data_IF_703058116255
#
_entry.id   IF_703058116255
#
_cell.length_a   1.000
_cell.length_b   1.000
_cell.length_c   1.000
_cell.angle_alpha   90.00
_cell.angle_beta   90.00
_cell.angle_gamma   90.00
#
_symmetry.space_group_name_H-M   'P 1'
#
loop_
_entity.id
_entity.type
_entity.pdbx_description
1 polymer ?
#
# COMPACT_ATOMS: atom_id res chain seq x y z
N UNK A 1 -35.30 -36.03 52.55
CA UNK A 1 -34.85 -35.59 53.19
C UNK A 1 -33.10 -34.96 52.90
N UNK A 2 -32.62 -33.82 52.38
CA UNK A 2 -33.74 -32.60 52.01
C UNK A 2 -33.12 -32.38 50.35
N UNK A 3 -34.36 -31.74 49.56
CA UNK A 3 -33.96 -30.90 48.31
C UNK A 3 -33.57 -29.50 48.71
N UNK A 4 -32.21 -29.40 48.63
CA UNK A 4 -31.87 -27.67 48.68
C UNK A 4 -32.10 -27.65 46.92
N UNK A 5 -32.79 -26.12 46.93
CA UNK A 5 -32.88 -25.17 45.88
C UNK A 5 -31.81 -24.92 45.04
N UNK A 6 -31.64 -24.94 44.04
CA UNK A 6 -30.84 -23.98 42.80
C UNK A 6 -31.74 -22.49 43.00
N UNK A 7 -31.17 -21.79 43.20
CA UNK A 7 -31.31 -19.98 42.71
C UNK A 7 -30.43 -19.49 42.27
N UNK A 8 -31.20 -19.04 40.96
CA UNK A 8 -29.64 -17.89 40.00
C UNK A 8 -30.19 -17.12 40.67
N UNK A 9 -28.13 -16.72 40.61
CA UNK A 9 -27.49 -15.24 40.80
C UNK A 9 -27.81 -14.64 39.75
N UNK A 10 -28.82 -13.05 39.52
CA UNK A 10 -29.58 -12.50 38.75
C UNK A 10 -28.79 -11.46 38.39
N UNK A 11 -28.01 -11.68 37.24
CA UNK A 11 -27.07 -10.00 36.73
C UNK A 11 -28.07 -9.30 36.11
N UNK A 12 -28.32 -7.98 37.20
CA UNK A 12 -29.16 -7.02 36.46
C UNK A 12 -28.52 -6.55 35.51
N UNK A 13 -28.65 -6.30 34.32
CA UNK A 13 -28.55 -6.12 32.53
C UNK A 13 -29.10 -3.91 33.46
N UNK A 14 -27.91 -3.46 33.11
CA UNK A 14 -27.58 -2.24 33.27
C UNK A 14 -28.35 -1.45 31.71
N UNK A 15 -29.45 -1.02 32.10
CA UNK A 15 -29.60 0.01 30.49
C UNK A 15 -29.30 1.20 30.60
N UNK A 16 -28.07 1.53 29.96
CA UNK A 16 -27.23 2.95 29.71
C UNK A 16 -27.29 2.77 28.08
N UNK A 17 -27.94 3.76 27.64
CA UNK A 17 -28.00 4.08 25.94
C UNK A 17 -26.96 4.91 25.31
N UNK A 18 -26.23 3.92 25.19
CA UNK A 18 -24.75 4.87 24.54
C UNK A 18 -24.52 3.90 23.70
N UNK A 19 -24.11 3.98 22.48
CA UNK A 19 -23.35 3.02 21.78
C UNK A 19 -24.43 1.52 20.84
N UNK A 20 -25.09 2.13 20.10
CA UNK A 20 -25.62 1.41 19.16
C UNK A 20 -26.09 2.28 18.07
N UNK A 21 -24.97 3.26 17.10
CA UNK A 21 -24.87 3.73 15.93
C UNK A 21 -24.14 2.80 15.52
N UNK A 22 -24.42 1.89 14.39
CA UNK A 22 -23.71 1.47 13.09
C UNK A 22 -23.72 2.65 12.08
N UNK A 23 -22.48 2.46 11.69
CA UNK A 23 -21.92 4.22 10.78
C UNK A 23 -23.21 4.26 9.77
N UNK A 24 -24.13 4.88 9.23
CA UNK A 24 -25.07 5.64 8.71
C UNK A 24 -23.87 6.03 7.73
N UNK A 25 -23.65 5.01 6.45
CA UNK A 25 -22.83 5.94 5.52
C UNK A 25 -23.39 6.41 4.60
N UNK A 26 -23.44 7.77 4.75
CA UNK A 26 -24.25 8.80 3.89
C UNK A 26 -24.04 7.92 2.56
N UNK A 27 -25.34 8.51 1.77
CA UNK A 27 -25.29 8.02 -0.04
C UNK A 27 -24.76 9.11 -0.78
N UNK A 28 -24.24 10.06 -0.21
CA UNK A 28 -23.05 11.35 -1.01
C UNK A 28 -21.76 10.08 -1.09
N UNK A 29 -21.34 9.49 0.14
CA UNK A 29 -20.29 8.72 0.16
C UNK A 29 -19.50 7.42 -0.92
N UNK A 30 -20.03 7.37 -1.87
CA UNK A 30 -20.10 6.06 -2.92
C UNK A 30 -19.57 6.20 -4.16
N UNK A 31 -19.55 7.53 -4.27
CA UNK A 31 -19.47 8.42 -5.88
C UNK A 31 -18.10 8.02 -6.18
N UNK A 32 -17.14 7.26 -6.80
CA UNK A 32 -16.02 6.91 -7.12
C UNK A 32 -15.73 8.16 -8.26
N UNK A 33 -14.40 8.94 -8.32
CA UNK A 33 -14.66 9.60 -9.31
C UNK A 33 -14.57 9.19 -10.51
N UNK A 34 -14.46 10.14 -11.64
CA UNK A 34 -15.03 10.09 -13.12
C UNK A 34 -13.87 8.98 -13.68
N UNK A 35 -14.58 8.16 -14.24
CA UNK A 35 -13.46 7.19 -15.23
C UNK A 35 -13.61 7.28 -16.47
N UNK A 36 -12.56 7.97 -17.07
CA UNK A 36 -12.50 7.98 -18.74
C UNK A 36 -11.99 6.95 -19.53
N UNK A 37 -12.74 6.63 -20.95
CA UNK A 37 -12.27 5.89 -21.68
C UNK A 37 -12.25 6.94 -22.73
N UNK A 38 -11.07 6.05 -23.70
CA UNK A 38 -10.59 7.08 -24.68
C UNK A 38 -10.03 5.40 -25.87
N UNK A 39 -10.48 5.63 -26.95
CA UNK A 39 -10.57 4.80 -27.87
C UNK A 39 -10.13 5.22 -29.06
N UNK A 40 -9.59 4.48 -29.84
CA UNK A 40 -9.44 4.77 -31.71
C UNK A 40 -10.97 4.41 -32.43
N UNK A 41 -11.30 5.30 -32.83
CA UNK A 41 -12.61 4.75 -34.11
C UNK A 41 -11.65 5.78 -35.28
N UNK A 42 -12.32 5.38 -36.41
CA UNK A 42 -11.95 4.83 -38.09
C UNK A 42 -11.84 6.26 -38.10
N UNK A 43 -11.57 7.46 -37.62
CA UNK A 43 -11.57 9.00 -38.15
C UNK A 43 -11.43 9.87 -36.88
N UNK A 44 -11.16 8.93 -35.49
CA UNK A 44 -11.16 10.11 -34.39
C UNK A 44 -10.86 9.57 -33.69
N UNK A 45 -10.42 9.94 -31.86
CA UNK A 45 -10.52 9.18 -31.28
C UNK A 45 -11.68 10.21 -30.26
N UNK A 46 -12.20 9.15 -29.51
CA UNK A 46 -13.51 9.19 -28.91
C UNK A 46 -13.04 8.77 -27.25
N UNK A 47 -14.18 9.35 -26.85
CA UNK A 47 -13.92 9.78 -25.20
C UNK A 47 -15.30 9.50 -24.70
N UNK A 48 -15.48 8.57 -23.56
CA UNK A 48 -16.54 8.36 -22.98
C UNK A 48 -16.24 8.51 -21.26
N UNK A 49 -17.29 8.99 -20.58
CA UNK A 49 -16.94 9.71 -19.08
C UNK A 49 -17.88 8.41 -18.56
N UNK A 50 -17.14 7.81 -17.26
CA UNK A 50 -18.11 6.96 -16.32
C UNK A 50 -18.41 7.99 -14.89
N UNK A 51 -19.22 7.55 -13.88
CA UNK A 51 -20.94 7.09 -14.35
C UNK A 51 -21.06 7.74 -15.87
N UNK A 52 -22.25 6.92 -16.84
CA UNK A 52 -22.02 7.68 -17.52
C UNK A 52 -23.79 8.45 -17.49
N UNK A 53 -24.06 9.74 -18.26
CA UNK A 53 -24.48 10.71 -17.91
C UNK A 53 -25.82 11.52 -18.94
N UNK A 54 -25.36 11.02 -20.05
CA UNK A 54 -25.32 11.72 -21.12
C UNK A 54 -25.67 10.10 -21.88
N UNK A 55 -26.78 10.11 -23.21
CA UNK A 55 -27.52 9.99 -24.06
C UNK A 55 -26.47 9.05 -25.03
N UNK A 56 -26.67 7.58 -24.70
CA UNK A 56 -26.29 6.28 -25.70
C UNK A 56 -25.79 6.49 -27.24
N UNK A 57 -25.55 7.49 -27.92
CA UNK A 57 -24.44 7.84 -28.89
C UNK A 57 -23.36 7.49 -29.06
N UNK A 58 -22.34 7.99 -27.44
CA UNK A 58 -21.03 7.57 -27.37
C UNK A 58 -20.77 5.70 -27.24
N UNK A 59 -21.91 5.18 -26.35
CA UNK A 59 -22.29 3.58 -26.35
C UNK A 59 -21.92 3.31 -27.74
N UNK A 60 -23.03 3.43 -28.52
CA UNK A 60 -23.19 3.10 -30.32
C UNK A 60 -21.92 3.39 -30.66
N UNK A 61 -21.19 3.97 -30.67
CA UNK A 61 -20.19 4.09 -31.57
C UNK A 61 -19.32 3.21 -31.11
N UNK A 62 -18.83 3.03 -29.57
CA UNK A 62 -17.99 2.27 -28.84
C UNK A 62 -18.15 0.84 -29.32
N UNK A 63 -19.76 0.34 -29.33
CA UNK A 63 -20.10 -1.30 -30.16
C UNK A 63 -19.56 -1.02 -31.31
N UNK A 64 -19.93 -0.42 -32.59
CA UNK A 64 -19.79 -0.34 -33.98
C UNK A 64 -17.98 -0.40 -33.88
N UNK A 65 -17.12 0.01 -32.92
CA UNK A 65 -15.90 0.38 -33.04
C UNK A 65 -15.15 -0.86 -32.70
N UNK A 66 -15.80 -1.86 -31.56
CA UNK A 66 -14.96 -3.15 -31.11
C UNK A 66 -15.53 -4.18 -31.77
N UNK A 67 -14.65 -4.91 -31.16
CA UNK A 67 -14.71 -5.92 -31.97
C UNK A 67 -15.41 -7.73 -31.77
N UNK A 68 -15.65 -8.37 -32.55
CA UNK A 68 -16.11 -9.53 -31.57
C UNK A 68 -15.26 -10.50 -30.58
N UNK A 69 -15.79 -10.31 -29.39
CA UNK A 69 -14.55 -11.29 -28.66
C UNK A 69 -14.51 -12.74 -28.56
N UNK A 70 -13.62 -13.24 -28.93
CA UNK A 70 -12.98 -14.82 -29.26
C UNK A 70 -13.08 -15.50 -27.33
N UNK A 71 -12.80 -16.80 -27.55
CA UNK A 71 -12.59 -17.39 -26.96
C UNK A 71 -11.34 -18.61 -26.75
N UNK A 72 -10.69 -19.04 -26.09
CA UNK A 72 -9.80 -20.20 -26.28
C UNK A 72 -10.42 -21.69 -26.33
N UNK A 73 -10.46 -22.12 -27.19
CA UNK A 73 -10.65 -23.29 -27.81
C UNK A 73 -9.86 -24.73 -28.34
N UNK A 74 -9.89 -25.74 -27.38
CA UNK A 74 -8.41 -26.71 -28.30
C UNK A 74 -7.02 -25.89 -28.36
N UNK A 75 -7.01 -24.69 -27.51
CA UNK A 75 -5.41 -24.03 -27.93
C UNK A 75 -5.91 -22.92 -29.04
N UNK A 76 -6.58 -22.92 -29.83
CA UNK A 76 -6.80 -21.89 -31.00
C UNK A 76 -7.90 -20.77 -30.18
N UNK A 77 -7.99 -19.25 -31.06
CA UNK A 77 -8.61 -19.23 -30.70
C UNK A 77 -10.26 -19.02 -31.75
N UNK A 78 -11.64 -19.23 -31.18
CA UNK A 78 -12.94 -19.18 -31.98
C UNK A 78 -13.71 -18.31 -31.02
N UNK A 79 -14.60 -17.42 -32.80
CA UNK A 79 -15.71 -17.11 -32.65
C UNK A 79 -17.01 -18.03 -32.67
N UNK A 80 -17.80 -18.08 -31.55
CA UNK A 80 -19.05 -18.47 -31.53
C UNK A 80 -20.09 -18.16 -30.56
N UNK A 81 -20.84 -17.42 -31.06
CA UNK A 81 -21.77 -16.79 -30.46
C UNK A 81 -23.09 -16.83 -29.38
N UNK A 82 -22.93 -18.87 -29.91
CA UNK A 82 -23.54 -19.46 -28.98
C UNK A 82 -23.53 -19.54 -27.56
N UNK A 83 -22.12 -19.82 -27.98
CA UNK A 83 -20.94 -19.92 -26.61
C UNK A 83 -20.35 -18.32 -26.16
N UNK A 84 -19.62 -17.44 -26.71
CA UNK A 84 -19.82 -16.14 -26.23
C UNK A 84 -20.52 -14.39 -27.23
N UNK A 85 -20.98 -14.24 -26.58
CA UNK A 85 -21.76 -13.05 -27.06
C UNK A 85 -21.22 -11.98 -26.46
N UNK A 86 -20.28 -11.66 -26.77
CA UNK A 86 -19.36 -10.15 -26.28
C UNK A 86 -18.73 -9.27 -27.38
N UNK A 87 -18.54 -8.12 -26.88
CA UNK A 87 -17.13 -7.55 -28.12
C UNK A 87 -16.57 -7.27 -27.16
N UNK A 88 -15.36 -6.95 -27.25
CA UNK A 88 -14.10 -6.36 -26.90
C UNK A 88 -13.22 -5.22 -27.65
N UNK A 89 -12.58 -4.42 -27.28
CA UNK A 89 -11.27 -3.73 -27.27
C UNK A 89 -10.06 -4.39 -26.74
N UNK A 90 -8.83 -4.74 -27.44
CA UNK A 90 -7.76 -5.05 -26.89
C UNK A 90 -6.83 -3.56 -26.11
N UNK A 91 -5.74 -3.87 -25.73
CA UNK A 91 -5.36 -2.94 -24.73
C UNK A 91 -5.03 -1.84 -25.69
N UNK A 92 -4.50 -2.11 -27.18
CA UNK A 92 -3.60 -0.92 -28.39
C UNK A 92 -4.89 -0.44 -28.45
N UNK A 93 -5.68 -0.32 -28.39
CA UNK A 93 -7.10 0.16 -29.58
C UNK A 93 -8.18 1.26 -28.41
N UNK A 94 -7.65 1.39 -26.68
CA UNK A 94 -8.07 2.07 -25.76
C UNK A 94 -7.29 2.22 -24.74
N UNK A 95 -7.71 3.32 -23.71
CA UNK A 95 -6.38 3.76 -23.05
C UNK A 95 -7.83 4.30 -21.77
N UNK A 96 -7.45 4.28 -20.54
CA UNK A 96 -8.41 4.12 -19.39
C UNK A 96 -7.62 5.11 -18.38
N UNK A 97 -7.88 6.49 -17.67
CA UNK A 97 -7.50 7.07 -16.14
C UNK A 97 -7.54 5.97 -15.18
N UNK A 98 -8.22 5.02 -15.64
CA UNK A 98 -8.50 3.65 -14.03
C UNK A 98 -7.23 3.14 -13.66
N UNK A 99 -6.57 3.82 -12.77
CA UNK A 99 -6.09 2.65 -12.02
C UNK A 99 -6.24 2.22 -10.78
N UNK A 100 -6.07 0.73 -10.46
CA UNK A 100 -5.98 -0.17 -9.77
C UNK A 100 -5.32 -0.06 -8.36
N UNK A 101 -4.26 0.31 -9.05
CA UNK A 101 -3.46 0.53 -7.56
C UNK A 101 -3.80 1.72 -6.77
N UNK A 102 -4.15 2.79 -7.38
CA UNK A 102 -4.21 4.27 -7.01
C UNK A 102 -5.57 4.55 -5.75
N UNK A 103 -6.71 3.30 -6.08
CA UNK A 103 -7.96 2.79 -5.48
C UNK A 103 -7.54 1.96 -4.75
N UNK A 104 -6.34 1.35 -4.36
CA UNK A 104 -6.07 0.40 -3.22
C UNK A 104 -6.89 -0.94 -3.53
N UNK A 105 -7.51 -1.79 -4.62
CA UNK A 105 -7.86 -2.76 -5.28
C UNK A 105 -6.70 -3.51 -5.22
N UNK A 106 -5.93 -3.59 -5.38
CA UNK A 106 -4.26 -4.41 -5.56
C UNK A 106 -4.05 -4.74 -3.88
N UNK A 107 -3.79 -3.78 -3.12
CA UNK A 107 -3.58 -3.76 -1.86
C UNK A 107 -4.22 -4.64 -1.15
N UNK A 108 -6.18 -5.02 -1.37
CA UNK A 108 -6.76 -5.54 -0.84
C UNK A 108 -6.91 -6.99 -1.52
N UNK A 109 -6.87 -7.21 -2.98
CA UNK A 109 -6.74 -8.63 -3.19
C UNK A 109 -4.99 -9.25 -2.79
N UNK A 110 -3.95 -8.37 -2.53
CA UNK A 110 -2.81 -9.28 -1.98
C UNK A 110 -2.67 -9.41 -0.81
N UNK A 111 -4.18 -9.01 0.10
CA UNK A 111 -3.87 -9.18 1.36
C UNK A 111 -4.70 -10.25 1.58
N UNK A 112 -6.07 -10.76 0.56
CA UNK A 112 -7.12 -11.60 0.53
C UNK A 112 -6.38 -12.79 -0.41
N UNK A 113 -5.91 -12.80 -1.56
CA UNK A 113 -6.16 -13.84 -2.43
C UNK A 113 -4.11 -14.02 -2.45
N UNK A 114 -3.30 -13.67 -1.51
CA UNK A 114 -2.00 -14.16 -1.31
C UNK A 114 -1.64 -14.61 -0.13
N UNK A 115 -1.21 -15.52 0.04
CA UNK A 115 -0.42 -16.26 1.29
C UNK A 115 0.24 -15.15 1.94
N UNK A 116 0.06 -14.80 3.09
CA UNK A 116 0.21 -13.94 4.81
C UNK A 116 1.99 -14.49 4.95
N UNK A 117 3.12 -14.31 4.42
CA UNK A 117 4.12 -15.00 5.11
C UNK A 117 4.59 -14.03 6.17
N UNK A 118 5.36 -14.43 7.05
CA UNK A 118 5.60 -13.28 8.16
C UNK A 118 6.60 -12.40 7.68
N UNK A 119 7.17 -12.85 6.77
CA UNK A 119 9.12 -12.64 6.72
C UNK A 119 8.91 -12.32 5.36
N UNK A 120 7.66 -12.24 4.44
CA UNK A 120 7.97 -12.21 2.74
C UNK A 120 6.86 -11.35 2.75
N UNK A 121 6.75 -10.21 1.81
CA UNK A 121 5.26 -9.63 1.36
C UNK A 121 5.25 -10.17 -0.34
N UNK A 122 4.27 -10.99 -1.03
CA UNK A 122 4.05 -10.76 -1.84
C UNK A 122 3.07 -9.26 -2.38
N UNK A 123 4.17 -9.18 -3.58
CA UNK A 123 3.38 -8.01 -4.39
C UNK A 123 2.10 -8.34 -5.64
N UNK A 124 1.43 -7.78 -5.88
CA UNK A 124 0.15 -8.33 -6.88
C UNK A 124 0.39 -7.44 -8.14
N UNK A 125 0.50 -7.78 -8.93
CA UNK A 125 0.79 -7.09 -10.10
C UNK A 125 -0.50 -7.13 -11.20
N UNK A 126 -1.53 -6.29 -11.10
CA UNK A 126 -2.80 -6.12 -12.09
C UNK A 126 -1.77 -4.94 -13.31
N UNK A 127 -2.37 -6.36 -14.82
CA UNK A 127 -1.51 -6.24 -15.78
C UNK A 127 -3.22 -5.71 -16.51
N UNK A 128 -3.90 -4.63 -17.18
CA UNK A 128 -5.17 -4.79 -17.99
C UNK A 128 -4.80 -5.03 -19.19
N UNK A 129 -5.82 -6.14 -19.68
CA UNK A 129 -5.69 -7.03 -20.74
C UNK A 129 -6.70 -7.03 -22.18
N UNK A 130 -7.79 -6.52 -20.96
CA UNK A 130 -8.94 -5.61 -22.38
C UNK A 130 -10.42 -5.35 -21.68
N UNK A 131 -10.90 -4.59 -22.16
CA UNK A 131 -12.29 -3.93 -21.96
C UNK A 131 -13.22 -5.16 -22.51
N UNK A 132 -14.26 -5.04 -21.78
CA UNK A 132 -15.08 -6.33 -22.83
C UNK A 132 -16.43 -5.51 -22.34
N UNK A 133 -17.29 -5.59 -23.64
CA UNK A 133 -18.69 -4.90 -23.65
C UNK A 133 -19.33 -6.26 -23.92
N UNK A 134 -20.78 -6.41 -23.10
CA UNK A 134 -22.21 -7.01 -23.15
C UNK A 134 -23.63 -6.39 -23.47
N UNK A 135 -23.49 -6.18 -24.59
CA UNK A 135 -25.00 -5.82 -24.94
C UNK A 135 -26.45 -6.03 -25.06
N UNK A 136 -27.35 -5.74 -24.58
CA UNK A 136 -28.92 -6.32 -24.33
C UNK A 136 -29.12 -6.41 -25.98
N UNK A 137 -29.92 -7.28 -26.01
CA UNK A 137 -30.98 -8.04 -25.61
C UNK A 137 -30.27 -9.37 -25.00
N UNK A 138 -29.25 -9.97 -25.43
CA UNK A 138 -28.99 -11.49 -25.43
C UNK A 138 -27.22 -11.47 -25.40
N UNK A 139 -26.47 -10.76 -24.53
CA UNK A 139 -25.05 -10.97 -24.74
C UNK A 139 -24.66 -11.26 -23.36
N UNK A 140 -23.72 -12.45 -23.71
CA UNK A 140 -23.73 -13.72 -22.23
C UNK A 140 -22.34 -14.00 -22.62
N UNK A 141 -21.50 -14.89 -21.38
CA UNK A 141 -20.77 -15.92 -21.80
C UNK A 141 -20.54 -17.32 -21.03
N UNK A 142 -20.96 -18.37 -21.41
CA UNK A 142 -21.09 -19.35 -20.86
C UNK A 142 -19.63 -20.03 -19.77
N UNK A 143 -20.27 -20.61 -18.86
CA UNK A 143 -19.10 -21.04 -17.93
C UNK A 143 -17.68 -21.48 -18.77
N UNK A 144 -16.88 -21.21 -17.99
CA UNK A 144 -15.57 -21.24 -18.28
C UNK A 144 -14.51 -20.82 -17.30
N UNK A 145 -13.38 -21.87 -17.76
CA UNK A 145 -12.02 -21.31 -16.76
C UNK A 145 -10.70 -20.68 -17.63
N UNK A 146 -10.11 -19.69 -16.89
CA UNK A 146 -9.42 -18.69 -18.37
C UNK A 146 -8.05 -19.94 -17.89
N UNK A 147 -7.34 -19.76 -19.18
CA UNK A 147 -6.54 -20.05 -19.56
C UNK A 147 -4.86 -19.46 -18.93
N UNK A 148 -4.60 -19.97 -17.92
CA UNK A 148 -3.54 -19.47 -17.52
C UNK A 148 -1.82 -19.22 -18.82
N UNK A 149 -1.47 -17.63 -18.69
CA UNK A 149 -0.97 -17.22 -19.68
C UNK A 149 0.94 -17.46 -18.94
N UNK A 150 1.05 -17.72 -18.02
CA UNK A 150 2.09 -17.53 -17.31
C UNK A 150 1.86 -18.21 -15.82
N UNK A 151 2.86 -18.46 -15.87
CA UNK A 151 3.46 -19.64 -14.28
C UNK A 151 2.93 -18.98 -13.05
N UNK A 152 3.25 -17.13 -13.03
CA UNK A 152 3.01 -16.42 -12.09
C UNK A 152 0.99 -15.51 -12.31
N UNK A 153 1.14 -16.33 -13.22
CA UNK A 153 -0.79 -15.68 -13.31
C UNK A 153 -1.49 -16.03 -12.33
N UNK A 154 -1.75 -16.26 -11.15
CA UNK A 154 -2.76 -16.63 -10.47
C UNK A 154 -3.97 -16.14 -10.09
N UNK A 155 -4.78 -15.29 -10.97
CA UNK A 155 -6.23 -14.60 -11.12
C UNK A 155 -6.50 -13.45 -12.15
N UNK A 156 -7.62 -13.46 -11.81
CA UNK A 156 -8.28 -12.60 -12.65
C UNK A 156 -9.32 -10.90 -11.77
N UNK A 157 -9.04 -9.80 -12.33
CA UNK A 157 -10.08 -8.70 -11.93
C UNK A 157 -10.50 -7.99 -12.89
N UNK A 158 -11.93 -8.13 -12.63
CA UNK A 158 -12.90 -7.80 -12.96
C UNK A 158 -13.77 -6.58 -12.56
N UNK A 159 -13.21 -5.54 -13.45
CA UNK A 159 -13.72 -3.86 -12.97
C UNK A 159 -14.86 -3.32 -13.74
N UNK A 160 -15.87 -3.41 -13.01
CA UNK A 160 -17.37 -2.39 -13.56
C UNK A 160 -17.43 -1.10 -13.53
N UNK A 161 -17.14 -0.79 -15.26
CA UNK A 161 -17.38 0.74 -15.16
C UNK A 161 -18.79 0.98 -15.34
N UNK A 162 -19.42 1.81 -14.32
CA UNK A 162 -20.73 2.69 -13.94
C UNK A 162 -21.55 2.75 -15.56
N UNK A 163 -22.25 1.91 -16.04
CA UNK A 163 -23.30 2.06 -16.71
C UNK A 163 -24.56 1.29 -16.63
N UNK A 164 -25.67 1.90 -16.60
CA UNK A 164 -27.12 1.33 -16.46
C UNK A 164 -27.02 0.02 -17.40
N UNK A 165 -27.47 -1.30 -16.77
CA UNK A 165 -27.53 -2.47 -17.23
C UNK A 165 -28.82 -2.76 -16.59
N UNK A 166 -29.64 -4.42 -17.39
CA UNK A 166 -30.07 -5.47 -15.97
C UNK A 166 -29.99 -6.86 -16.88
N UNK A 167 -29.63 -7.51 -15.83
CA UNK A 167 -28.75 -8.76 -15.70
C UNK A 167 -27.39 -9.11 -15.97
N UNK A 168 -26.76 -9.39 -16.32
CA UNK A 168 -25.36 -9.33 -17.10
C UNK A 168 -24.12 -10.14 -15.57
N UNK A 169 -24.77 -10.70 -14.64
CA UNK A 169 -24.55 -11.03 -13.46
C UNK A 169 -23.38 -11.82 -13.76
N UNK A 170 -21.91 -11.84 -13.37
CA UNK A 170 -20.86 -12.36 -12.86
C UNK A 170 -20.88 -13.33 -12.14
N UNK A 171 -20.96 -14.37 -12.43
CA UNK A 171 -21.09 -15.78 -11.28
C UNK A 171 -19.91 -16.88 -11.55
N UNK A 172 -19.31 -16.37 -10.23
CA UNK A 172 -17.82 -17.29 -9.93
C UNK A 172 -18.40 -18.69 -9.26
N UNK A 173 -17.67 -19.78 -9.59
CA UNK A 173 -17.84 -21.37 -8.76
C UNK A 173 -16.17 -21.58 -8.56
N UNK A 174 -16.26 -22.34 -7.23
CA UNK A 174 -14.82 -23.03 -6.78
C UNK A 174 -15.70 -24.21 -6.10
N UNK A 175 -15.20 -25.66 -6.00
CA UNK A 175 -15.52 -26.82 -5.30
C UNK A 175 -16.72 -26.78 -4.55
N UNK A 176 -17.56 -26.46 -5.65
CA UNK A 176 -19.05 -26.48 -5.54
C UNK A 176 -19.81 -25.89 -4.95
N UNK A 177 -19.13 -24.17 -4.41
CA UNK A 177 -19.79 -22.75 -3.39
C UNK A 177 -19.59 -22.22 -5.17
N UNK A 178 -20.81 -21.34 -5.53
CA UNK A 178 -20.94 -20.40 -6.14
C UNK A 178 -21.21 -18.62 -5.55
N UNK A 179 -20.60 -17.74 -6.34
CA UNK A 179 -21.19 -16.45 -5.55
C UNK A 179 -21.16 -15.53 -6.90
N UNK A 180 -22.35 -15.31 -7.05
CA UNK A 180 -22.60 -14.35 -7.64
C UNK A 180 -22.47 -12.44 -7.85
N UNK A 181 -22.12 -12.15 -8.37
CA UNK A 181 -21.65 -10.72 -8.50
C UNK A 181 -23.03 -9.68 -9.36
N UNK A 182 -23.71 -9.27 -8.43
CA UNK A 182 -24.83 -8.05 -9.20
C UNK A 182 -24.42 -6.94 -9.48
N UNK A 183 -24.50 -5.96 -10.54
CA UNK A 183 -23.79 -4.55 -10.62
C UNK A 183 -25.23 -3.87 -11.42
N UNK A 184 -25.88 -4.69 -11.64
CA UNK A 184 -27.24 -4.19 -12.63
C UNK A 184 -27.75 -2.66 -11.82
N UNK A 185 -27.58 -2.69 -10.67
CA UNK A 185 -28.45 -1.49 -9.94
C UNK A 185 -27.33 -0.30 -9.31
N UNK A 186 -26.53 -0.69 -9.12
CA UNK A 186 -25.36 0.88 -8.67
C UNK A 186 -24.67 0.96 -9.63
N UNK A 187 -25.28 2.73 -10.50
CA UNK A 187 -24.79 3.08 -11.64
C UNK A 187 -23.46 4.03 -11.11
N UNK A 188 -23.47 4.55 -9.45
CA UNK A 188 -22.55 5.35 -9.29
C UNK A 188 -21.35 5.48 -8.79
N UNK A 189 -20.85 3.79 -8.61
CA UNK A 189 -19.47 3.54 -7.93
C UNK A 189 -18.76 2.29 -8.99
N UNK A 190 -17.66 2.42 -9.12
CA UNK A 190 -16.94 1.31 -9.30
C UNK A 190 -16.86 0.26 -8.46
N UNK A 191 -17.29 -0.97 -9.17
CA UNK A 191 -17.19 -2.36 -8.55
C UNK A 191 -16.74 -3.08 -9.29
N UNK A 192 -16.12 -4.35 -8.48
CA UNK A 192 -15.16 -5.22 -9.07
C UNK A 192 -15.30 -6.49 -8.08
N UNK A 193 -14.74 -7.22 -8.76
CA UNK A 193 -14.68 -9.15 -8.11
C UNK A 193 -12.90 -9.02 -9.05
N UNK A 194 -12.53 -9.90 -7.85
CA UNK A 194 -10.96 -10.61 -8.02
C UNK A 194 -11.27 -12.15 -7.95
N UNK A 195 -10.98 -12.87 -8.31
CA UNK A 195 -10.73 -14.30 -8.28
C UNK A 195 -9.77 -15.12 -8.48
N UNK A 196 -9.54 -16.21 -8.44
CA UNK A 196 -8.13 -17.30 -8.94
C UNK A 196 -8.39 -17.64 -10.32
N UNK A 197 -7.18 -17.96 -10.79
CA UNK A 197 -7.08 -18.60 -12.58
C UNK A 197 -8.19 -19.94 -12.75
N UNK A 198 -8.42 -20.98 -11.31
CA UNK A 198 -8.69 -21.96 -11.45
C UNK A 198 -10.19 -22.10 -11.20
N UNK A 199 -10.72 -20.74 -11.14
CA UNK A 199 -12.31 -20.94 -10.99
C UNK A 199 -12.97 -20.67 -11.85
N UNK A 200 -14.00 -21.25 -12.20
CA UNK A 200 -15.31 -21.73 -13.27
C UNK A 200 -15.79 -19.91 -13.36
N UNK A 201 -16.06 -19.54 -13.84
CA UNK A 201 -16.84 -18.36 -14.23
C UNK A 201 -17.75 -18.08 -15.44
N UNK A 202 -18.73 -17.78 -15.28
CA UNK A 202 -19.53 -16.98 -16.65
C UNK A 202 -20.88 -15.79 -16.21
N UNK A 203 -20.61 -14.74 -17.63
CA UNK A 203 -21.85 -13.76 -17.73
C UNK A 203 -22.95 -14.45 -17.62
N UNK A 204 -23.78 -13.97 -17.11
CA UNK A 204 -25.34 -14.05 -17.29
C UNK A 204 -25.84 -13.76 -18.43
N UNK A 205 -27.01 -13.46 -18.93
CA UNK A 205 -27.22 -13.10 -20.42
C UNK A 205 -27.70 -11.41 -19.17
N UNK A 206 -27.41 -10.38 -20.36
CA UNK A 206 -27.65 -9.04 -20.23
C UNK A 206 -28.92 -8.92 -20.93
N UNK A 207 -30.31 -8.34 -19.98
CA UNK A 207 -31.44 -8.07 -20.54
C UNK A 207 -31.96 -6.48 -21.11
N UNK A 208 -31.35 -5.78 -20.38
CA UNK A 208 -31.22 -4.28 -20.91
C UNK A 208 -29.81 -3.79 -20.73
N UNK A 209 -29.60 -2.75 -21.70
CA UNK A 209 -28.36 -1.69 -21.69
C UNK A 209 -27.23 -2.05 -21.57
N UNK A 210 -26.10 -2.17 -21.29
CA UNK A 210 -24.82 -2.69 -21.59
C UNK A 210 -24.08 -3.00 -20.46
N UNK A 211 -23.41 -3.69 -20.28
CA UNK A 211 -22.21 -4.00 -19.23
C UNK A 211 -20.91 -4.01 -19.88
N UNK A 212 -20.12 -2.71 -19.17
CA UNK A 212 -19.07 -2.50 -20.08
C UNK A 212 -18.20 -2.73 -18.27
N UNK A 213 -16.46 -3.88 -19.02
CA UNK A 213 -16.18 -4.11 -17.97
C UNK A 213 -14.11 -4.11 -18.50
N UNK A 214 -13.78 -3.15 -17.42
CA UNK A 214 -11.91 -4.10 -17.56
C UNK A 214 -11.24 -5.23 -16.87
N UNK A 215 -10.88 -5.59 -17.33
CA UNK A 215 -10.66 -7.20 -17.23
C UNK A 215 -8.49 -6.78 -17.42
N UNK A 216 -8.33 -7.35 -16.04
CA UNK A 216 -7.09 -7.55 -15.89
C UNK A 216 -6.39 -8.55 -14.96
N UNK A 217 -5.19 -8.91 -15.75
CA UNK A 217 -4.99 -10.46 -15.33
C UNK A 217 -3.90 -10.00 -13.53
N UNK A 218 -4.02 -10.68 -12.94
CA UNK A 218 -2.99 -11.09 -11.55
C UNK A 218 -2.05 -11.73 -11.67
N UNK A 219 -0.74 -11.08 -11.76
CA UNK A 219 0.12 -11.99 -11.57
C UNK A 219 0.92 -12.01 -10.40
N UNK A 220 1.58 -12.87 -9.75
CA UNK A 220 2.51 -12.69 -8.37
C UNK A 220 3.57 -11.92 -8.49
N UNK A 221 3.87 -11.16 -7.98
CA UNK A 221 5.15 -11.04 -7.53
C UNK A 221 6.22 -10.87 -6.85
N UNK A 222 7.11 -11.38 -6.88
CA UNK A 222 8.03 -11.30 -5.88
C UNK A 222 8.37 -9.82 -5.50
N UNK A 223 8.07 -9.49 -3.98
CA UNK A 223 8.04 -8.03 -3.06
C UNK A 223 9.70 -8.08 -3.28
N UNK A 224 9.95 -6.76 -3.32
CA UNK A 224 11.47 -6.56 -3.58
C UNK A 224 12.31 -7.19 -2.38
N UNK A 225 12.04 -7.76 -1.44
CA UNK A 225 12.73 -8.65 -0.13
C UNK A 225 12.44 -9.72 -0.60
N UNK A 226 12.03 -10.79 -2.19
CA UNK A 226 11.97 -12.07 -2.63
C UNK A 226 12.95 -12.13 -3.95
N UNK A 227 12.96 -10.78 -4.33
CA UNK A 227 14.48 -11.13 -4.99
C UNK A 227 15.71 -11.29 -4.52
N UNK A 228 15.50 -10.66 -3.15
CA UNK A 228 16.07 -10.53 -2.02
C UNK A 228 16.14 -12.16 -1.53
N UNK A 229 15.32 -12.89 -1.47
CA UNK A 229 14.99 -14.29 -0.97
C UNK A 229 15.78 -15.82 -1.57
N UNK A 230 16.00 -15.10 -3.22
CA UNK A 230 16.94 -16.00 -3.41
C UNK A 230 17.93 -15.50 -3.53
N UNK A 231 18.87 -15.01 -2.76
CA UNK A 231 20.26 -14.86 -2.57
C UNK A 231 20.38 -13.72 -1.13
N UNK A 232 19.89 -12.81 -0.76
CA UNK A 232 20.01 -11.87 0.67
C UNK A 232 19.79 -12.58 1.89
N UNK A 233 18.80 -13.74 2.23
CA UNK A 233 19.20 -14.47 3.16
C UNK A 233 20.71 -15.37 3.38
N UNK A 234 20.89 -15.93 2.44
CA UNK A 234 22.38 -16.39 1.58
C UNK A 234 23.77 -15.33 1.83
N UNK A 235 23.15 -14.23 1.58
CA UNK A 235 24.35 -12.96 1.19
C UNK A 235 24.10 -12.00 2.17
N UNK A 236 23.40 -11.49 2.48
CA UNK A 236 23.59 -10.71 3.74
C UNK A 236 24.60 -11.17 4.79
N UNK A 237 24.54 -12.26 5.05
CA UNK A 237 25.40 -12.64 6.03
C UNK A 237 26.70 -12.90 5.25
N UNK A 238 26.81 -12.88 4.07
CA UNK A 238 28.48 -12.11 3.26
C UNK A 238 28.51 -11.08 3.19
N UNK A 239 27.96 -9.96 3.54
CA UNK A 239 27.90 -8.46 3.59
C UNK A 239 29.07 -7.77 4.47
N UNK A 240 30.18 -7.58 4.82
CA UNK A 240 30.72 -7.23 5.46
C UNK A 240 29.73 -6.57 6.57
N UNK A 241 29.15 -5.33 6.27
CA UNK A 241 28.45 -4.91 7.84
C UNK A 241 27.83 -5.77 8.56
N UNK A 242 27.26 -7.04 7.93
CA UNK A 242 26.79 -8.08 8.92
C UNK A 242 27.27 -8.79 9.72
N UNK A 243 28.39 -9.22 9.11
CA UNK A 243 29.90 -10.04 9.31
C UNK A 243 30.32 -9.09 10.76
N UNK A 244 30.81 -7.93 10.56
CA UNK A 244 31.09 -6.84 11.43
C UNK A 244 29.98 -6.26 12.85
N UNK A 245 29.12 -6.48 12.20
CA UNK A 245 27.79 -6.05 13.03
C UNK A 245 27.42 -7.36 14.29
N UNK A 246 27.69 -8.68 13.61
CA UNK A 246 27.60 -9.70 14.30
C UNK A 246 28.36 -9.60 15.33
N UNK A 247 29.58 -9.86 14.63
CA UNK A 247 31.32 -9.78 15.14
C UNK A 247 31.18 -8.83 16.38
N UNK A 248 30.93 -8.03 16.41
CA UNK A 248 30.57 -7.03 17.54
C UNK A 248 29.48 -6.86 18.22
N UNK A 249 28.83 -7.77 18.18
CA UNK A 249 27.53 -7.84 19.48
C UNK A 249 27.84 -9.36 20.20
N UNK A 250 28.88 -9.96 19.56
CA UNK A 250 29.37 -11.67 20.13
C UNK A 250 30.20 -10.89 20.95
N UNK A 251 31.21 -9.44 20.77
CA UNK A 251 31.94 -9.33 21.89
C UNK A 251 31.93 -8.36 22.92
N UNK A 252 32.46 -9.61 24.20
CA UNK A 252 31.60 -8.40 25.52
C UNK A 252 32.35 -7.23 26.14
N UNK A 253 33.30 -6.50 25.24
CA UNK A 253 33.28 -5.42 25.47
C UNK A 253 32.94 -4.19 24.65
N UNK A 254 32.07 -4.53 23.50
CA UNK A 254 31.34 -3.81 22.68
C UNK A 254 29.82 -3.37 23.60
N UNK A 255 29.59 -1.78 23.83
CA UNK A 255 28.30 -1.76 24.57
C UNK A 255 28.47 -2.69 25.52
N UNK A 256 28.93 -2.90 26.33
CA UNK A 256 29.13 -3.88 27.53
C UNK A 256 27.26 -4.01 28.65
N UNK A 257 27.02 -2.93 28.82
CA UNK A 257 25.70 -2.21 29.28
C UNK A 257 25.11 -2.36 28.46
N UNK A 258 24.88 -2.36 27.43
CA UNK A 258 23.77 -1.93 26.24
C UNK A 258 23.59 -0.16 26.31
N UNK A 259 23.04 -0.04 25.57
CA UNK A 259 22.37 1.29 24.90
C UNK A 259 22.02 1.50 23.50
N UNK A 260 21.83 2.91 23.25
CA UNK A 260 21.32 3.20 21.51
C UNK A 260 22.60 3.27 20.88
N UNK A 261 23.01 2.22 20.02
CA UNK A 261 23.48 2.38 18.71
C UNK A 261 22.97 3.39 17.96
N UNK A 262 23.47 4.78 17.10
CA UNK A 262 22.86 5.55 16.26
C UNK A 262 23.93 5.47 15.02
N UNK A 263 22.88 5.72 14.05
CA UNK A 263 23.50 5.78 12.42
C UNK A 263 22.59 7.39 12.05
N UNK A 264 23.24 8.07 11.61
CA UNK A 264 23.04 9.20 10.87
C UNK A 264 22.74 8.48 9.31
N UNK A 265 20.71 9.13 8.95
CA UNK A 265 20.56 8.80 7.13
C UNK A 265 21.84 9.33 6.45
N UNK A 266 22.19 8.19 5.26
CA UNK A 266 22.93 9.21 4.60
C UNK A 266 21.77 9.95 3.56
N UNK A 267 20.85 9.83 3.51
CA UNK A 267 19.41 10.70 2.76
C UNK A 267 18.62 11.16 3.20
N UNK A 268 18.65 12.33 2.52
CA UNK A 268 16.84 12.97 2.66
C UNK A 268 15.68 11.75 2.76
N UNK A 269 14.31 12.21 3.45
CA UNK A 269 13.25 11.39 3.47
C UNK A 269 12.03 12.61 4.04
N UNK A 270 11.36 12.32 3.07
CA UNK A 270 9.66 13.13 3.38
C UNK A 270 8.96 13.00 4.62
N UNK A 271 9.66 12.88 5.56
CA UNK A 271 9.25 12.45 6.49
C UNK A 271 8.85 13.71 7.83
N UNK A 272 8.47 14.84 6.98
CA UNK A 272 7.93 16.20 7.25
C UNK A 272 6.23 16.40 7.01
N UNK A 273 6.03 15.66 6.09
CA UNK A 273 4.72 14.95 5.68
C UNK A 273 3.97 13.93 6.68
N UNK A 274 2.23 13.89 6.70
CA UNK A 274 1.72 13.15 6.96
C UNK A 274 2.07 11.33 6.37
N UNK A 275 1.91 12.16 5.09
CA UNK A 275 2.52 10.64 4.03
C UNK A 275 3.57 10.17 4.06
N UNK A 276 4.53 10.60 4.21
CA UNK A 276 6.18 10.73 4.24
C UNK A 276 6.69 9.70 5.83
N UNK A 277 5.65 10.18 6.73
CA UNK A 277 6.16 10.03 8.39
C UNK A 277 5.26 8.28 7.64
N UNK A 278 4.42 7.91 7.40
CA UNK A 278 3.50 6.72 7.27
C UNK A 278 4.33 5.91 5.98
N UNK A 279 5.18 6.52 5.05
CA UNK A 279 6.05 5.69 4.17
C UNK A 279 6.91 4.85 4.48
N UNK A 280 7.91 5.81 5.75
CA UNK A 280 8.78 4.97 6.77
C UNK A 280 8.22 3.94 7.61
N UNK A 281 9.25 3.12 7.59
CA UNK A 281 11.10 3.22 6.97
C UNK A 281 10.79 2.53 5.60
N UNK A 282 9.91 2.14 5.06
CA UNK A 282 9.85 1.42 3.38
C UNK A 282 10.32 2.10 2.66
N UNK A 283 10.47 3.56 2.23
CA UNK A 283 11.06 4.17 1.78
C UNK A 283 12.75 4.34 1.75
N UNK A 284 13.27 3.91 3.10
CA UNK A 284 14.51 3.87 3.21
C UNK A 284 14.99 3.71 1.92
N UNK A 285 16.56 4.42 1.70
CA UNK A 285 17.53 4.35 0.51
C UNK A 285 18.63 4.26 0.64
N UNK A 286 19.21 3.03 -0.43
CA UNK A 286 20.80 2.46 -0.30
C UNK A 286 20.99 1.95 1.40
N UNK A 287 22.00 2.66 1.52
CA UNK A 287 22.78 2.46 2.64
C UNK A 287 22.11 2.16 4.12
N UNK A 288 21.43 2.71 4.21
CA UNK A 288 20.16 3.37 5.78
C UNK A 288 18.96 1.97 5.40
N UNK A 289 18.50 1.75 4.14
CA UNK A 289 17.46 0.81 4.33
C UNK A 289 18.34 -0.92 4.51
N UNK A 290 19.99 -0.86 4.13
CA UNK A 290 20.70 -2.33 4.72
C UNK A 290 20.99 -2.67 5.46
N UNK A 291 21.11 -1.14 6.60
CA UNK A 291 22.02 -1.29 8.12
C UNK A 291 20.47 -1.35 8.65
N UNK A 292 19.11 -0.91 8.30
CA UNK A 292 18.06 -0.97 9.05
C UNK A 292 17.87 -2.58 9.07
N UNK A 293 18.08 -3.44 7.80
CA UNK A 293 17.70 -4.75 7.67
C UNK A 293 18.86 -5.58 7.99
N UNK A 294 19.76 -5.14 8.22
CA UNK A 294 21.02 -6.09 8.95
C UNK A 294 20.74 -6.17 10.28
N UNK A 295 20.48 -4.77 11.00
CA UNK A 295 20.34 -4.85 12.37
C UNK A 295 18.88 -5.48 12.94
N UNK A 296 17.83 -5.26 12.14
CA UNK A 296 16.67 -6.12 12.36
C UNK A 296 16.99 -7.48 11.82
N UNK A 297 17.48 -8.48 10.95
CA UNK A 297 18.09 -9.66 11.52
C UNK A 297 18.86 -10.21 12.22
N UNK A 298 20.03 -9.65 12.75
CA UNK A 298 20.29 -9.73 13.76
C UNK A 298 19.43 -9.88 15.14
N UNK A 299 17.93 -9.46 15.08
CA UNK A 299 17.23 -9.28 16.30
C UNK A 299 17.23 -8.05 16.78
N UNK A 300 17.63 -6.70 16.51
CA UNK A 300 17.47 -5.92 16.93
C UNK A 300 16.45 -5.08 16.82
N UNK A 301 16.08 -4.37 18.09
CA UNK A 301 14.86 -3.17 18.05
C UNK A 301 15.57 -2.38 17.45
N UNK A 302 14.90 -1.06 16.17
CA UNK A 302 15.16 -0.41 15.75
C UNK A 302 14.12 0.45 15.28
N UNK A 303 14.13 2.20 15.43
CA UNK A 303 13.76 2.87 15.49
C UNK A 303 14.11 4.00 14.24
N UNK A 304 13.32 4.71 13.49
CA UNK A 304 13.74 5.88 12.92
C UNK A 304 13.01 7.03 13.09
N UNK A 305 14.19 7.79 13.90
CA UNK A 305 14.17 9.25 14.49
C UNK A 305 14.67 10.54 14.27
N UNK A 306 14.46 11.50 14.08
CA UNK A 306 14.46 12.65 14.12
C UNK A 306 15.69 13.10 15.03
N UNK A 307 16.41 13.71 14.88
CA UNK A 307 17.79 13.87 15.69
C UNK A 307 18.22 15.45 15.40
N UNK A 308 18.02 16.10 16.38
CA UNK A 308 18.68 17.65 16.61
C UNK A 308 19.91 17.59 16.51
N UNK A 309 20.93 18.75 15.18
CA UNK A 309 22.38 18.67 15.42
C UNK A 309 21.97 19.97 15.91
N UNK A 310 22.93 20.15 17.22
CA UNK A 310 23.03 21.15 17.84
C UNK A 310 24.85 21.60 17.80
N UNK A 311 25.30 21.03 16.81
CA UNK A 311 26.74 21.06 16.33
C UNK A 311 27.14 22.88 15.57
N UNK A 312 26.16 23.56 15.25
CA UNK A 312 25.66 25.06 14.65
C UNK A 312 25.41 25.93 16.01
N UNK A 313 24.89 25.82 17.12
CA UNK A 313 24.71 26.62 17.81
C UNK A 313 25.21 26.33 18.88
N UNK A 314 26.75 25.81 19.20
CA UNK A 314 27.17 25.56 20.25
C UNK A 314 27.57 26.76 21.20
N UNK A 315 27.66 27.57 20.59
CA UNK A 315 27.91 29.28 21.49
C UNK A 315 26.57 29.74 21.98
N UNK A 316 25.67 29.45 21.25
CA UNK A 316 23.98 29.64 22.44
C UNK A 316 23.39 28.55 22.95
N UNK A 317 24.07 27.49 23.32
CA UNK A 317 23.35 26.03 23.80
C UNK A 317 24.53 26.05 25.46
N UNK A 318 23.69 25.65 26.47
CA UNK A 318 24.31 25.82 27.66
C UNK A 318 24.92 24.08 27.79
N UNK A 319 25.98 24.00 28.41
CA UNK A 319 26.75 22.82 27.98
C UNK A 319 26.17 21.80 28.41
N UNK A 320 25.52 21.75 29.73
CA UNK A 320 24.60 20.52 29.57
C UNK A 320 23.87 20.26 28.71
N UNK A 321 22.85 20.74 27.82
CA UNK A 321 22.51 20.36 26.43
C UNK A 321 23.41 19.95 25.26
N UNK A 322 24.87 20.19 25.58
CA UNK A 322 25.96 19.30 24.60
C UNK A 322 25.97 18.36 24.93
N UNK A 323 26.03 17.61 26.12
CA UNK A 323 26.42 16.51 26.60
C UNK A 323 25.56 15.41 26.09
N UNK A 324 24.43 15.50 25.57
CA UNK A 324 24.32 14.12 24.93
C UNK A 324 23.35 14.38 23.28
N UNK A 325 22.54 13.71 22.80
CA UNK A 325 22.18 13.68 21.83
C UNK A 325 20.88 13.94 22.00
N UNK A 326 19.86 14.98 21.55
CA UNK A 326 18.41 15.50 21.39
C UNK A 326 17.88 14.59 20.32
N UNK A 327 17.32 13.46 20.93
CA UNK A 327 16.35 12.53 19.58
C UNK A 327 14.62 12.98 19.71
N UNK A 328 14.06 13.25 18.92
CA UNK A 328 12.87 13.35 18.81
C UNK A 328 12.09 12.59 18.91
N UNK A 329 10.81 12.30 19.96
CA UNK A 329 10.06 11.40 20.49
C UNK A 329 9.60 10.62 19.57
N UNK A 330 9.31 11.40 18.36
CA UNK A 330 8.06 10.70 17.20
C UNK A 330 8.83 11.81 15.55
N UNK A 331 8.30 10.97 14.99
CA UNK A 331 8.46 11.89 13.46
C UNK A 331 7.13 12.53 13.40
N UNK A 332 7.54 13.97 13.23
CA UNK A 332 5.90 14.44 13.35
C UNK A 332 6.15 15.76 12.11
N UNK A 333 4.82 16.15 11.76
CA UNK A 333 5.07 17.61 10.60
C UNK A 333 6.03 18.67 11.26
N UNK A 334 6.46 19.77 10.20
CA UNK A 334 6.98 20.64 11.16
C UNK A 334 6.43 21.35 12.36
N UNK A 335 7.17 22.10 13.20
CA UNK A 335 6.31 23.11 13.86
C UNK A 335 6.78 24.37 13.32
N UNK A 336 5.32 24.93 13.14
CA UNK A 336 5.67 26.26 12.55
C UNK A 336 5.35 27.63 13.25
N UNK A 337 6.22 28.58 13.49
CA UNK A 337 6.43 29.78 14.50
C UNK A 337 5.57 30.66 13.22
N UNK A 338 4.61 31.22 13.71
CA UNK A 338 3.46 32.28 13.68
C UNK A 338 4.17 33.68 13.87
N UNK A 339 5.84 33.85 14.34
CA UNK A 339 6.12 34.86 14.57
C UNK A 339 6.97 35.99 13.38
N UNK A 340 6.87 37.14 13.18
CA UNK A 340 7.10 37.91 12.37
C UNK A 340 8.61 37.71 11.82
N UNK A 341 9.48 37.91 12.95
CA UNK A 341 10.93 37.78 13.40
C UNK A 341 11.89 36.20 13.07
N UNK A 342 13.30 36.36 12.81
CA UNK A 342 13.96 34.93 13.33
C UNK A 342 13.76 35.20 14.40
N UNK A 343 13.07 33.50 14.94
CA UNK A 343 12.99 32.81 16.55
C UNK A 343 14.56 32.57 16.43
N UNK A 344 14.94 32.87 18.14
CA UNK A 344 16.54 32.48 18.00
C UNK A 344 16.00 30.63 18.54
N UNK A 345 17.06 29.95 17.10
CA UNK A 345 17.14 28.36 17.53
C UNK A 345 16.49 28.03 19.07
N UNK A 346 17.15 28.10 20.20
CA UNK A 346 16.83 27.85 21.35
C UNK A 346 15.77 27.73 21.86
N UNK A 347 14.68 28.78 21.73
CA UNK A 347 13.58 29.10 21.91
C UNK A 347 12.57 27.83 21.39
N UNK A 348 13.15 27.53 19.81
CA UNK A 348 12.81 26.65 19.03
C UNK A 348 12.95 25.45 19.40
N UNK A 349 14.16 24.67 20.02
CA UNK A 349 14.89 23.73 20.41
C UNK A 349 14.04 23.13 21.68
N UNK A 350 13.89 24.06 22.48
CA UNK A 350 13.37 23.82 23.86
C UNK A 350 11.50 23.55 23.68
N UNK A 351 10.80 24.21 22.64
CA UNK A 351 9.24 23.65 22.18
C UNK A 351 9.28 22.64 21.77
N UNK A 352 10.26 21.76 20.89
CA UNK A 352 10.40 20.54 20.21
C UNK A 352 10.51 19.07 21.21
N UNK A 353 9.29 18.28 21.33
CA UNK A 353 9.53 17.18 22.09
C UNK A 353 10.90 16.40 21.98
N UNK A 354 11.47 16.13 22.80
CA UNK A 354 12.57 15.34 22.48
C UNK A 354 13.13 14.96 24.23
N UNK A 355 14.00 14.24 23.50
CA UNK A 355 14.62 13.50 24.74
C UNK A 355 15.79 13.26 24.92
N UNK A 356 16.63 13.78 25.41
CA UNK A 356 18.15 13.43 26.05
C UNK A 356 18.70 12.05 26.07
N UNK A 357 19.45 11.93 24.85
CA UNK A 357 20.17 10.14 24.85
C UNK A 357 21.08 10.25 24.55
N UNK A 358 21.84 9.21 25.81
CA UNK A 358 23.29 9.10 25.68
C UNK A 358 22.91 7.74 24.35
N UNK A 359 23.46 8.47 23.07
CA UNK A 359 23.83 7.74 21.85
C UNK A 359 25.24 7.36 21.37
N UNK A 360 25.69 6.49 21.56
CA UNK A 360 26.99 6.14 20.30
C UNK A 360 26.93 5.75 19.35
N UNK A 361 26.84 7.17 18.73
CA UNK A 361 27.13 6.79 16.93
C UNK A 361 28.23 6.44 16.31
N UNK A 362 27.71 6.16 15.03
CA UNK A 362 28.53 5.27 14.05
C UNK A 362 28.77 6.23 12.77
N UNK A 363 28.15 7.44 12.29
CA UNK A 363 28.57 8.26 11.96
C UNK A 363 28.42 9.40 12.34
N UNK A 364 29.38 10.69 11.75
CA UNK A 364 28.40 11.90 11.77
C UNK A 364 27.28 12.53 11.13
N UNK A 365 26.74 13.34 11.38
CA UNK A 365 25.79 14.01 10.50
C UNK A 365 26.07 14.29 8.83
N UNK A 366 25.30 14.41 8.01
CA UNK A 366 25.93 14.73 6.61
C UNK A 366 25.71 16.37 6.27
N UNK A 367 26.36 16.67 5.72
CA UNK A 367 27.07 18.39 5.95
C UNK A 367 25.51 18.79 4.73
N UNK A 368 25.12 19.88 5.59
CA UNK A 368 23.42 20.22 4.77
C UNK A 368 22.39 19.63 5.60
N UNK A 369 22.38 18.67 6.09
CA UNK A 369 21.19 18.14 7.18
C UNK A 369 20.54 19.34 8.24
N UNK A 370 20.55 20.78 7.60
CA UNK A 370 19.14 21.54 8.27
C UNK A 370 18.22 20.47 8.73
N UNK A 371 17.81 20.78 10.26
CA UNK A 371 17.23 20.61 10.86
C UNK A 371 15.40 20.96 10.33
N UNK A 372 15.12 20.37 9.05
CA UNK A 372 14.12 21.26 8.47
C UNK A 372 12.98 20.55 8.72
N UNK A 373 12.73 20.14 10.13
CA UNK A 373 11.75 19.85 11.13
C UNK A 373 11.34 21.31 11.46
N UNK A 374 12.12 22.39 11.65
CA UNK A 374 11.72 23.70 11.74
C UNK A 374 11.37 24.75 10.53
N UNK A 375 10.31 25.06 10.24
CA UNK A 375 10.04 25.35 8.54
C UNK A 375 10.28 27.32 9.13
N UNK A 376 11.30 27.64 8.51
CA UNK A 376 11.47 28.88 8.64
C UNK A 376 10.82 30.07 7.43
N UNK A 377 9.96 30.83 7.31
CA UNK A 377 9.53 31.39 6.11
C UNK A 377 10.26 31.92 5.44
N UNK A 378 10.88 31.65 3.93
CA UNK A 378 11.35 32.43 3.17
C UNK A 378 10.40 32.96 2.08
N UNK A 379 10.43 34.26 2.16
CA UNK A 379 9.82 34.84 0.93
C UNK A 379 10.53 34.92 -0.20
N UNK A 380 9.71 34.41 -1.59
CA UNK A 380 10.37 35.10 -2.57
C UNK A 380 8.65 35.08 -3.66
N UNK A 381 8.12 35.21 -5.00
CA UNK A 381 7.34 35.99 -5.51
C UNK A 381 6.30 34.81 -5.72
N UNK A 382 6.60 33.41 -5.09
CA UNK A 382 5.67 32.12 -5.34
C UNK A 382 5.72 31.32 -3.56
N UNK A 383 4.92 31.69 -2.89
CA UNK A 383 4.75 30.59 -1.52
C UNK A 383 5.04 29.17 -1.95
N UNK A 384 6.43 28.24 -2.34
CA UNK A 384 6.23 27.53 -2.25
C UNK A 384 7.13 26.99 -0.65
N UNK A 385 6.65 26.31 -0.17
CA UNK A 385 7.08 25.60 0.84
C UNK A 385 8.36 24.38 0.55
N UNK A 386 9.80 25.13 0.91
CA UNK A 386 10.67 23.91 0.48
C UNK A 386 10.73 22.72 1.58
N UNK A 387 9.88 22.65 2.23
CA UNK A 387 10.65 22.05 3.60
C UNK A 387 10.01 20.38 3.65
N UNK A 388 9.87 19.64 2.42
CA UNK A 388 9.44 18.16 2.18
C UNK A 388 10.54 17.49 2.40
N UNK A 389 11.61 17.23 2.51
CA UNK A 389 12.55 16.34 2.63
C UNK A 389 13.36 16.62 3.99
N UNK A 390 13.62 16.22 5.07
CA UNK A 390 14.69 16.43 6.35
C UNK A 390 15.76 14.75 6.14
N UNK A 391 16.34 14.66 6.97
CA UNK A 391 17.47 14.07 7.59
C UNK A 391 16.94 13.41 8.57
N UNK A 392 17.28 12.07 9.32
CA UNK A 392 16.96 11.36 10.39
C UNK A 392 17.99 10.74 10.85
N UNK A 393 17.60 9.88 11.84
CA UNK A 393 18.86 8.50 12.02
C UNK A 393 17.77 7.17 12.19
N UNK A 394 18.67 6.16 12.33
CA UNK A 394 18.58 5.05 12.34
C UNK A 394 18.81 4.75 14.09
N UNK A 395 18.46 4.32 15.24
CA UNK A 395 18.77 3.98 16.45
C UNK A 395 18.19 2.85 16.97
N UNK A 396 19.29 2.31 17.49
CA UNK A 396 19.09 0.75 17.32
C UNK A 396 19.66 0.24 18.78
N UNK A 397 18.71 -0.15 19.27
CA UNK A 397 18.73 -0.61 20.49
C UNK A 397 19.52 -1.83 20.83
N UNK A 398 20.79 -1.69 21.28
CA UNK A 398 21.98 -2.81 22.10
C UNK A 398 21.46 -3.43 23.49
N UNK A 399 21.48 -4.62 23.42
CA UNK A 399 20.68 -5.20 25.15
C UNK A 399 22.32 -5.55 25.70
N UNK A 400 22.39 -5.11 27.18
CA UNK A 400 23.53 -5.39 27.88
C UNK A 400 24.04 -6.70 27.39
N UNK A 401 25.16 -7.33 27.31
CA UNK A 401 25.99 -8.40 26.84
C UNK A 401 25.68 -9.30 27.53
N UNK A 402 25.41 -9.85 28.75
CA UNK A 402 24.17 -10.75 29.50
C UNK A 402 23.45 -11.32 29.25
N UNK A 403 22.40 -10.49 28.59
CA UNK A 403 21.12 -10.64 27.73
C UNK A 403 21.10 -10.59 26.49
N UNK A 404 22.11 -10.38 25.57
CA UNK A 404 21.99 -10.94 24.54
C UNK A 404 23.19 -12.50 23.95
N UNK A 405 23.54 -12.84 24.74
CA UNK A 405 24.50 -14.00 24.56
C UNK A 405 23.34 -15.34 24.57
N UNK A 406 22.38 -14.96 25.09
CA UNK A 406 21.41 -16.29 24.90
C UNK A 406 20.37 -16.14 23.76
N UNK A 407 20.70 -15.25 22.45
CA UNK A 407 19.67 -14.67 21.39
C UNK A 407 21.05 -15.39 20.47
N UNK A 408 22.02 -15.30 20.29
CA UNK A 408 23.45 -15.53 19.21
C UNK A 408 23.52 -17.01 19.53
N UNK A 409 23.24 -17.99 20.47
CA UNK A 409 23.50 -18.98 20.70
C UNK A 409 22.49 -19.97 19.79
N UNK A 410 20.91 -19.59 19.90
CA UNK A 410 19.96 -20.73 19.11
C UNK A 410 20.02 -20.31 17.67
N UNK A 411 20.88 -19.39 17.02
CA UNK A 411 21.04 -19.54 15.49
C UNK A 411 22.20 -20.23 14.41
N UNK A 412 22.57 -21.22 15.15
CA UNK A 412 23.41 -22.56 14.50
C UNK A 412 22.38 -23.64 14.23
#
# INVERSE_FOLDING_TARGET
MDRASDTPVDIKESSDPQYKTEPTVSAESLRSPPVTLRWDSASSIEKLTFPENEPNTLIARLLKDADHASFGFQGKDVIDETYRKALKLDTSKFSTNFCPYEVGIVDIIGQALLPQHPIASQGVRAELYKLNIYQAPSAFFKPHVDTPRSDLQFGSLVVYLPCAHEGGQLVVRHRGQAITFNWSNNSKAIQWAAFYSDCEHEVLEVVSGHRITLTYNLYARRGLGEVADLNLGLSLQQLPLYIETKAALENPRFMTNGGVLGKYCSHAYAHTTREGISALPRVLKGHDMIALTIFRALGLAAAVSPVLDTSKNEDELDKECLAQSHVGETLSVPHRSDVWEEEPLSEVFDAYPHIPTDVSWLNGPVHGTENLQFGYLRYGNQAELDFAYSFCALLFEIPAYHKRIGVTASCN
#
